data_IF_835836953714
#
_entry.id   IF_835836953714
#
_cell.length_a   1.000
_cell.length_b   1.000
_cell.length_c   1.000
_cell.angle_alpha   90.00
_cell.angle_beta   90.00
_cell.angle_gamma   90.00
#
_symmetry.space_group_name_H-M   'P 1'
#
loop_
_entity.id
_entity.type
_entity.pdbx_description
1 polymer ?
#
# COMPACT_ATOMS: atom_id res chain seq x y z
N UNK A 1 -14.44 -14.68 26.81
CA UNK A 1 -15.90 -14.34 27.92
C UNK A 1 -14.93 -12.90 28.71
N UNK A 2 -13.87 -13.25 29.80
CA UNK A 2 -13.70 -12.58 30.84
C UNK A 2 -13.00 -11.33 30.26
N UNK A 3 -12.12 -11.41 29.43
CA UNK A 3 -11.41 -9.90 28.45
C UNK A 3 -12.50 -9.06 28.13
N UNK A 4 -13.52 -9.68 26.95
CA UNK A 4 -14.11 -9.37 26.73
C UNK A 4 -15.60 -8.29 27.60
N UNK A 5 -15.86 -9.06 28.60
CA UNK A 5 -16.78 -9.02 29.82
C UNK A 5 -16.28 -7.70 30.73
N UNK A 6 -14.75 -7.31 30.96
CA UNK A 6 -14.00 -6.46 31.34
C UNK A 6 -13.93 -5.14 31.23
N UNK A 7 -14.13 -5.02 29.72
CA UNK A 7 -13.99 -3.77 28.79
C UNK A 7 -15.06 -3.14 28.56
N UNK A 8 -15.97 -3.89 28.06
CA UNK A 8 -17.31 -3.86 27.54
C UNK A 8 -18.34 -3.92 29.01
N UNK A 9 -18.52 -4.85 29.51
CA UNK A 9 -19.58 -5.69 30.41
C UNK A 9 -20.56 -6.35 29.64
N UNK A 10 -20.89 -7.37 30.71
CA UNK A 10 -21.89 -8.38 29.85
C UNK A 10 -23.17 -7.63 29.15
N UNK A 11 -23.99 -6.71 30.22
CA UNK A 11 -24.81 -5.88 29.55
C UNK A 11 -25.13 -4.81 28.21
N UNK A 12 -23.55 -4.44 28.32
CA UNK A 12 -22.94 -3.85 27.04
C UNK A 12 -22.98 -5.22 25.75
N UNK A 13 -22.32 -6.10 25.94
CA UNK A 13 -22.43 -7.23 25.02
C UNK A 13 -23.55 -7.81 24.78
N UNK A 14 -24.16 -8.17 25.91
CA UNK A 14 -26.00 -8.80 25.01
C UNK A 14 -26.68 -7.64 24.21
N UNK A 15 -26.60 -6.48 24.42
CA UNK A 15 -27.47 -4.73 24.00
C UNK A 15 -26.97 -5.23 22.78
N UNK A 16 -25.57 -5.18 22.19
CA UNK A 16 -24.87 -4.86 21.50
C UNK A 16 -24.97 -6.08 19.95
N UNK A 17 -25.02 -7.45 20.20
CA UNK A 17 -25.41 -8.43 20.24
C UNK A 17 -26.90 -8.96 19.56
N UNK A 18 -27.83 -8.05 20.54
CA UNK A 18 -29.07 -8.09 20.05
C UNK A 18 -29.59 -7.17 19.21
N UNK A 19 -28.70 -6.10 18.85
CA UNK A 19 -28.74 -5.05 17.58
C UNK A 19 -28.27 -5.49 15.89
N UNK A 20 -27.80 -6.78 16.17
CA UNK A 20 -27.04 -7.44 15.11
C UNK A 20 -28.14 -9.18 14.84
N UNK A 21 -28.77 -8.54 13.01
CA UNK A 21 -28.44 -10.24 12.86
C UNK A 21 -27.62 -11.42 13.11
N UNK A 22 -28.19 -12.82 13.54
CA UNK A 22 -27.94 -13.60 14.49
C UNK A 22 -26.33 -14.18 13.68
N UNK A 23 -26.61 -14.06 12.30
CA UNK A 23 -25.32 -14.51 11.27
C UNK A 23 -23.91 -13.53 11.59
N UNK A 24 -24.45 -12.42 12.04
CA UNK A 24 -22.98 -11.29 12.32
C UNK A 24 -22.37 -11.25 13.97
N UNK A 25 -23.41 -12.66 14.79
CA UNK A 25 -22.94 -12.27 16.35
C UNK A 25 -22.01 -12.88 16.27
N UNK A 26 -21.33 -13.75 16.20
CA UNK A 26 -20.20 -14.63 16.23
C UNK A 26 -18.65 -13.74 15.57
N UNK A 27 -19.02 -12.83 14.34
CA UNK A 27 -18.10 -12.19 13.85
C UNK A 27 -18.11 -11.03 15.32
N UNK A 28 -19.24 -10.51 14.89
CA UNK A 28 -18.98 -9.61 16.27
C UNK A 28 -18.38 -9.77 17.83
N UNK A 29 -18.75 -11.15 18.32
CA UNK A 29 -17.94 -11.66 19.46
C UNK A 29 -16.48 -11.18 19.52
N UNK A 30 -16.07 -12.06 18.39
CA UNK A 30 -14.67 -12.26 17.58
C UNK A 30 -14.02 -10.99 17.56
N UNK A 31 -14.60 -10.02 17.08
CA UNK A 31 -14.16 -8.26 17.28
C UNK A 31 -13.91 -7.70 18.44
N UNK A 32 -15.67 -8.18 19.24
CA UNK A 32 -15.10 -7.78 20.81
C UNK A 32 -13.49 -7.90 21.28
N UNK A 33 -13.73 -9.22 21.55
CA UNK A 33 -12.42 -9.95 21.77
C UNK A 33 -11.19 -9.50 21.09
N UNK A 34 -10.56 -9.52 20.27
CA UNK A 34 -9.90 -8.60 19.75
C UNK A 34 -10.06 -7.34 20.15
N UNK A 35 -10.71 -6.32 20.37
CA UNK A 35 -10.85 -4.94 20.97
C UNK A 35 -10.58 -5.36 22.41
N UNK A 36 -10.89 -5.75 23.60
CA UNK A 36 -10.66 -5.89 24.77
C UNK A 36 -9.10 -6.20 25.20
N UNK A 37 -8.73 -7.40 24.08
CA UNK A 37 -7.67 -7.99 24.36
C UNK A 37 -6.37 -6.76 23.73
N UNK A 38 -6.55 -5.89 22.98
CA UNK A 38 -6.11 -4.53 22.65
C UNK A 38 -6.07 -4.00 23.73
N UNK A 39 -6.85 -3.55 23.98
CA UNK A 39 -7.14 -2.10 25.28
C UNK A 39 -6.11 -2.90 26.61
N UNK A 40 -6.32 -4.20 26.81
CA UNK A 40 -5.60 -5.11 28.06
C UNK A 40 -4.34 -4.52 28.06
N UNK A 41 -3.75 -5.02 26.54
CA UNK A 41 -2.40 -4.15 26.56
C UNK A 41 -1.56 -2.88 26.76
N UNK A 42 -3.11 -2.31 26.12
CA UNK A 42 -2.64 -0.55 25.95
C UNK A 42 -4.18 -0.17 25.87
N UNK A 43 -4.01 0.15 27.76
CA UNK A 43 -5.02 0.71 27.95
C UNK A 43 -5.74 1.79 27.65
N UNK A 44 -4.62 3.20 27.07
CA UNK A 44 -4.31 4.00 26.45
C UNK A 44 -5.25 4.36 24.91
N UNK A 45 -4.07 3.64 24.11
CA UNK A 45 -4.88 3.46 22.94
C UNK A 45 -5.60 2.19 22.05
N UNK A 46 -5.59 0.98 23.06
CA UNK A 46 -5.85 -0.33 22.70
C UNK A 46 -5.59 -0.87 21.53
N UNK A 47 -6.98 -0.66 20.43
CA UNK A 47 -7.09 -0.74 18.85
C UNK A 47 -6.43 -0.06 17.74
N UNK A 48 -6.74 1.47 18.51
CA UNK A 48 -6.32 2.64 17.33
C UNK A 48 -4.47 2.41 17.92
N UNK A 49 -4.09 1.91 18.37
CA UNK A 49 -2.64 2.41 18.45
C UNK A 49 -2.18 1.17 17.56
N UNK A 50 -2.56 0.13 17.30
CA UNK A 50 -2.26 -1.08 16.33
C UNK A 50 -2.88 -0.56 14.82
N UNK A 51 -4.01 -0.10 14.61
CA UNK A 51 -4.20 0.84 13.22
C UNK A 51 -3.23 2.05 12.96
N UNK A 52 -2.71 3.07 13.85
CA UNK A 52 -1.93 3.56 14.14
C UNK A 52 -0.64 3.29 13.10
N UNK A 53 0.19 1.97 14.13
CA UNK A 53 1.39 1.68 13.75
C UNK A 53 1.33 0.81 12.22
N UNK A 54 -0.08 0.26 11.88
CA UNK A 54 0.13 -0.41 10.63
C UNK A 54 -0.04 0.55 9.71
N UNK A 55 -0.51 2.00 9.99
CA UNK A 55 -0.84 2.90 9.31
C UNK A 55 1.33 3.91 8.91
N UNK A 56 1.85 3.62 9.70
CA UNK A 56 2.48 4.35 9.75
C UNK A 56 3.46 3.23 8.72
N UNK A 57 3.62 2.10 8.97
CA UNK A 57 4.30 0.97 8.12
C UNK A 57 3.65 0.91 6.76
N UNK A 58 2.69 1.24 6.27
CA UNK A 58 1.90 1.07 5.28
C UNK A 58 2.89 2.38 4.33
N UNK A 59 2.70 3.61 5.10
CA UNK A 59 3.52 5.18 4.68
C UNK A 59 5.02 5.15 4.16
N UNK A 60 5.64 4.00 5.31
CA UNK A 60 6.85 3.79 5.02
C UNK A 60 7.24 3.12 4.14
N UNK A 61 6.79 1.68 3.82
CA UNK A 61 7.06 1.33 2.48
C UNK A 61 6.07 1.97 1.36
N UNK A 62 5.28 2.77 1.22
CA UNK A 62 5.10 3.79 0.26
C UNK A 62 6.02 4.56 -0.30
N UNK A 63 6.83 5.14 0.40
CA UNK A 63 8.43 6.27 0.50
C UNK A 63 9.08 4.68 0.13
N UNK A 64 9.28 4.12 0.37
CA UNK A 64 10.44 2.88 -0.18
C UNK A 64 10.50 2.60 -1.32
N UNK A 65 9.15 2.16 -1.90
CA UNK A 65 8.34 2.04 -2.92
C UNK A 65 8.77 2.98 -4.27
N UNK A 66 8.38 4.90 -3.67
CA UNK A 66 8.40 6.05 -4.40
C UNK A 66 10.18 6.24 -4.40
N UNK A 67 11.14 6.37 -3.43
CA UNK A 67 12.09 5.96 -3.57
C UNK A 67 13.18 5.14 -4.50
N UNK A 68 12.82 4.09 -4.42
CA UNK A 68 13.56 3.08 -5.88
C UNK A 68 12.74 3.53 -7.14
N UNK A 69 11.70 4.03 -7.04
CA UNK A 69 11.01 4.63 -8.42
C UNK A 69 11.66 5.62 -9.32
N UNK A 70 11.91 6.81 -8.04
CA UNK A 70 13.22 7.13 -8.20
C UNK A 70 14.61 7.56 -8.35
N UNK A 71 15.22 6.46 -7.94
CA UNK A 71 16.37 5.40 -8.54
C UNK A 71 16.18 4.86 -9.24
N UNK A 72 15.35 4.18 -10.06
CA UNK A 72 14.99 3.66 -11.55
C UNK A 72 15.35 4.75 -12.56
N UNK A 73 14.10 5.79 -12.68
CA UNK A 73 14.44 6.74 -13.79
C UNK A 73 15.24 7.37 -13.37
N UNK A 74 16.21 7.86 -12.77
CA UNK A 74 17.25 8.59 -12.61
C UNK A 74 18.34 7.72 -13.19
N UNK A 75 18.32 6.69 -13.06
CA UNK A 75 19.06 5.81 -14.15
C UNK A 75 19.43 5.96 -15.34
N UNK A 76 17.98 5.91 -16.02
CA UNK A 76 17.11 5.56 -16.93
C UNK A 76 17.34 7.11 -18.24
N UNK A 77 17.54 8.09 -17.06
CA UNK A 77 17.64 9.88 -17.42
C UNK A 77 19.20 9.88 -18.29
N UNK A 78 20.03 9.05 -16.84
CA UNK A 78 21.32 9.15 -17.11
C UNK A 78 21.66 8.54 -18.28
N UNK A 79 20.87 7.15 -18.33
CA UNK A 79 21.84 6.30 -20.01
C UNK A 79 21.01 7.06 -21.21
N UNK A 80 20.25 7.62 -21.14
CA UNK A 80 19.47 8.05 -21.90
C UNK A 80 20.55 9.33 -22.68
N UNK A 81 20.69 10.17 -21.71
CA UNK A 81 21.52 11.47 -21.61
C UNK A 81 22.92 10.73 -22.38
N UNK A 82 23.82 9.42 -21.96
CA UNK A 82 25.11 9.27 -22.28
C UNK A 82 24.58 8.95 -24.32
N UNK A 83 23.55 7.88 -24.34
CA UNK A 83 23.43 7.65 -25.47
C UNK A 83 23.01 9.03 -26.46
N UNK A 84 22.26 10.08 -26.17
CA UNK A 84 22.21 11.23 -26.83
C UNK A 84 23.84 11.73 -27.33
N UNK A 85 25.36 11.71 -25.95
CA UNK A 85 25.70 11.92 -26.35
C UNK A 85 27.17 11.19 -27.38
N UNK A 86 26.85 9.89 -26.72
CA UNK A 86 27.58 9.11 -27.99
C UNK A 86 26.99 9.40 -29.68
N UNK A 87 25.54 9.24 -30.06
CA UNK A 87 25.24 9.99 -31.11
C UNK A 87 25.73 10.97 -31.83
N UNK A 88 25.69 12.08 -31.06
CA UNK A 88 25.86 12.93 -31.58
C UNK A 88 27.64 13.40 -31.70
N UNK A 89 28.63 12.27 -31.07
CA UNK A 89 30.09 11.84 -31.52
C UNK A 89 30.07 10.92 -32.79
N UNK A 90 29.06 10.40 -33.05
CA UNK A 90 29.42 9.40 -34.41
C UNK A 90 28.62 10.24 -35.47
N UNK A 91 28.93 11.45 -35.87
CA UNK A 91 27.81 12.33 -36.87
C UNK A 91 28.92 12.66 -37.80
N UNK A 92 29.92 11.59 -37.68
CA UNK A 92 31.21 11.97 -38.57
C UNK A 92 31.27 10.46 -39.09
N UNK A 93 30.85 9.40 -39.65
CA UNK A 93 30.89 8.30 -40.28
C UNK A 93 30.14 8.09 -41.55
N UNK A 94 30.23 7.99 -42.59
CA UNK A 94 28.60 7.21 -43.43
C UNK A 94 28.72 5.84 -43.49
N UNK A 95 27.56 5.89 -43.75
CA UNK A 95 27.08 4.51 -44.43
C UNK A 95 27.85 2.64 -43.67
N UNK A 96 26.68 2.13 -42.74
CA UNK A 96 26.54 1.19 -43.41
C UNK A 96 24.79 0.64 -42.63
N UNK A 97 24.47 -0.13 -43.64
CA UNK A 97 23.16 -0.80 -44.14
C UNK A 97 22.14 -1.23 -42.16
N UNK A 98 20.69 -1.11 -42.22
CA UNK A 98 19.86 -0.97 -41.70
C UNK A 98 20.08 -2.70 -41.25
N UNK A 99 19.36 -3.01 -39.48
CA UNK A 99 19.15 -3.93 -38.74
C UNK A 99 19.13 -3.95 -37.61
N UNK A 100 18.54 -2.80 -36.91
CA UNK A 100 18.77 -2.93 -35.55
C UNK A 100 16.61 -3.16 -35.32
N UNK A 101 16.21 -4.19 -35.13
CA UNK A 101 15.06 -4.58 -34.81
C UNK A 101 15.17 -4.51 -33.05
N UNK A 102 14.75 -3.20 -32.74
CA UNK A 102 13.94 -2.77 -31.96
C UNK A 102 12.95 -3.42 -31.38
N UNK A 103 12.78 -4.84 -31.07
CA UNK A 103 11.65 -5.14 -30.37
C UNK A 103 11.08 -4.45 -29.59
N UNK A 104 10.18 -4.19 -30.96
CA UNK A 104 8.79 -3.07 -29.93
C UNK A 104 7.69 -4.05 -28.88
N UNK A 105 8.33 -4.59 -28.24
CA UNK A 105 7.43 -4.96 -27.23
C UNK A 105 7.35 -4.74 -25.63
N UNK A 106 7.64 -3.05 -25.86
CA UNK A 106 6.91 -1.94 -24.91
C UNK A 106 5.41 -1.96 -25.14
N UNK A 107 5.06 -2.88 -25.37
CA UNK A 107 2.84 -2.77 -25.28
C UNK A 107 2.94 -4.03 -24.42
N UNK A 108 3.68 -4.35 -23.21
CA UNK A 108 2.17 -4.50 -21.99
C UNK A 108 2.97 -3.95 -20.68
N UNK A 109 2.76 -3.01 -20.83
CA UNK A 109 2.25 -2.26 -19.51
C UNK A 109 2.00 -0.72 -19.70
N UNK A 110 0.64 -1.11 -20.82
CA UNK A 110 0.24 0.17 -20.97
C UNK A 110 -1.15 0.32 -19.79
N UNK A 111 -0.44 1.80 -19.10
CA UNK A 111 -1.59 2.85 -18.64
C UNK A 111 -2.95 2.04 -18.20
N UNK A 112 -2.57 1.97 -17.00
CA UNK A 112 -3.46 2.86 -16.17
C UNK A 112 -2.73 4.36 -15.42
N UNK A 113 -2.43 5.26 -15.58
CA UNK A 113 -2.81 6.58 -15.19
C UNK A 113 -4.07 6.70 -14.21
N UNK A 114 -4.49 5.61 -13.88
CA UNK A 114 -5.97 5.72 -12.33
C UNK A 114 -4.91 5.80 -11.80
N UNK A 115 -5.25 7.19 -11.27
CA UNK A 115 -5.38 7.85 -9.60
C UNK A 115 -4.61 7.47 -8.42
N UNK A 116 -3.65 8.50 -8.16
CA UNK A 116 -2.82 8.16 -7.21
C UNK A 116 -3.60 7.92 -6.55
N UNK A 117 -3.85 6.43 -5.78
CA UNK A 117 -4.68 5.79 -5.26
C UNK A 117 -5.38 6.56 -4.08
N UNK A 118 -6.06 6.83 -4.08
CA UNK A 118 -6.84 7.82 -2.95
C UNK A 118 -7.13 6.83 -1.88
N UNK A 119 -6.12 6.42 -1.23
CA UNK A 119 -6.04 5.48 -0.19
C UNK A 119 -6.66 6.22 1.19
N UNK A 120 -6.93 7.79 0.76
CA UNK A 120 -7.94 8.43 1.70
C UNK A 120 -9.01 7.75 1.59
N UNK A 121 -9.90 7.85 0.90
CA UNK A 121 -11.51 6.86 0.86
C UNK A 121 -11.73 5.70 1.45
N UNK A 122 -10.72 4.69 2.12
CA UNK A 122 -11.25 4.11 2.88
C UNK A 122 -11.40 3.78 4.77
N UNK A 123 -11.04 5.11 4.71
CA UNK A 123 -10.68 5.59 6.24
C UNK A 123 -11.69 6.57 6.52
N UNK A 124 -12.28 7.66 6.28
CA UNK A 124 -13.12 8.42 6.04
C UNK A 124 -14.51 8.04 6.81
#
# INVERSE_FOLDING_TARGET
FITAHRVFGASNIIKLLQELPEAQRADAVNSMVYEANARLRDPIYGCTGMICHLQSQVSELQAEVAKAQAEILNMQCQNASLIDLLCKGMAGTQNVEENLIYDHNSTIFSDEPNVGVSWEHLWT
#
